data_IF_241169722561
#
_entry.id   IF_241169722561
#
_cell.length_a   1.000
_cell.length_b   1.000
_cell.length_c   1.000
_cell.angle_alpha   90.00
_cell.angle_beta   90.00
_cell.angle_gamma   90.00
#
_symmetry.space_group_name_H-M   'P 1'
#
loop_
_entity.id
_entity.type
_entity.pdbx_description
1 polymer ?
#
# COMPACT_ATOMS: atom_id res chain seq x y z
N UNK A 1 -5.35 -44.36 7.45
CA UNK A 1 -4.40 -43.74 7.07
C UNK A 1 -4.66 -42.29 6.35
N UNK A 2 -5.93 -41.78 5.99
CA UNK A 2 -6.53 -40.68 5.63
C UNK A 2 -6.29 -39.45 6.82
N UNK A 3 -7.01 -40.05 8.42
CA UNK A 3 -7.18 -39.03 9.19
C UNK A 3 -5.41 -38.74 10.06
N UNK A 4 -4.38 -39.77 9.89
CA UNK A 4 -3.05 -39.10 10.13
C UNK A 4 -2.79 -38.21 8.86
N UNK A 5 -3.37 -38.36 7.69
CA UNK A 5 -2.42 -37.01 6.75
C UNK A 5 -3.13 -35.61 7.04
N UNK A 6 -4.95 -36.06 7.14
CA UNK A 6 -5.25 -34.30 7.35
C UNK A 6 -4.93 -33.76 9.11
N UNK A 7 -4.07 -34.90 10.18
CA UNK A 7 -4.46 -33.89 11.08
C UNK A 7 -2.44 -33.53 10.76
N UNK A 8 -2.15 -34.09 10.17
CA UNK A 8 -0.64 -33.26 9.99
C UNK A 8 -0.50 -32.30 9.23
N UNK A 9 -1.68 -32.20 8.05
CA UNK A 9 -1.54 -30.77 7.24
C UNK A 9 -2.44 -29.69 8.10
N UNK A 10 -3.01 -30.08 9.11
CA UNK A 10 -3.68 -28.89 9.89
C UNK A 10 -2.66 -28.41 11.08
N UNK A 11 -1.88 -29.34 11.47
CA UNK A 11 -0.46 -29.16 12.61
C UNK A 11 0.70 -28.14 11.34
N UNK A 12 0.87 -28.39 10.17
CA UNK A 12 1.61 -27.59 9.46
C UNK A 12 0.98 -26.27 9.11
N UNK A 13 -0.28 -25.86 9.11
CA UNK A 13 -0.90 -25.03 8.77
C UNK A 13 -1.13 -23.76 10.19
N UNK A 14 -1.07 -24.51 11.21
CA UNK A 14 -0.80 -23.60 12.87
C UNK A 14 0.46 -23.47 12.79
N UNK A 15 1.38 -23.97 12.29
CA UNK A 15 2.98 -23.62 12.28
C UNK A 15 3.21 -22.42 11.16
N UNK A 16 2.39 -22.13 10.08
CA UNK A 16 2.51 -21.54 9.26
C UNK A 16 1.96 -20.11 9.60
N UNK A 17 0.61 -20.40 10.26
CA UNK A 17 0.12 -19.16 10.86
C UNK A 17 1.48 -18.03 11.63
N UNK A 18 1.95 -18.89 12.74
CA UNK A 18 3.83 -18.15 13.01
C UNK A 18 4.65 -17.83 12.01
N UNK A 19 4.55 -18.46 11.31
CA UNK A 19 5.72 -18.52 10.44
C UNK A 19 5.71 -17.35 9.22
N UNK A 20 4.54 -17.78 8.27
CA UNK A 20 4.62 -16.78 6.81
C UNK A 20 4.52 -15.20 7.45
N UNK A 21 4.20 -14.61 8.85
CA UNK A 21 3.92 -13.23 8.80
C UNK A 21 6.03 -12.92 9.28
N UNK A 22 6.48 -13.72 9.26
CA UNK A 22 8.08 -13.32 9.10
C UNK A 22 8.83 -13.40 8.09
N UNK A 23 8.08 -13.87 6.99
CA UNK A 23 8.77 -13.58 5.41
C UNK A 23 8.42 -12.21 4.68
N UNK A 24 9.77 -11.85 5.07
CA UNK A 24 9.92 -10.15 4.22
C UNK A 24 10.11 -9.79 2.77
N UNK A 25 10.49 -10.86 2.70
CA UNK A 25 11.13 -11.02 1.09
C UNK A 25 9.91 -10.88 -0.15
N UNK A 26 9.32 -10.13 -0.72
CA UNK A 26 8.31 -10.13 -1.67
C UNK A 26 8.13 -11.06 -2.78
N UNK A 27 9.20 -11.69 -3.17
CA UNK A 27 9.23 -12.73 -3.79
C UNK A 27 8.75 -14.39 -3.09
N UNK A 28 9.41 -14.24 -2.27
CA UNK A 28 9.26 -15.52 -1.36
C UNK A 28 7.57 -15.55 -1.05
N UNK A 29 7.05 -13.94 -0.58
CA UNK A 29 5.59 -14.20 -0.30
C UNK A 29 5.01 -13.73 -1.42
N UNK A 30 5.64 -13.81 -2.74
CA UNK A 30 4.63 -14.13 -3.93
C UNK A 30 4.63 -15.95 -4.15
N UNK A 31 5.65 -16.43 -3.91
CA UNK A 31 5.72 -17.85 -3.92
C UNK A 31 4.46 -18.82 -2.94
N UNK A 32 4.48 -18.26 -1.94
CA UNK A 32 3.91 -19.00 -0.89
C UNK A 32 2.07 -18.38 -0.75
N UNK A 33 2.13 -17.56 -1.47
CA UNK A 33 0.66 -16.99 -1.93
C UNK A 33 -0.49 -18.03 -2.81
N UNK A 34 1.15 -18.84 -3.61
CA UNK A 34 0.60 -19.45 -4.67
C UNK A 34 0.39 -21.10 -4.26
N UNK A 35 0.79 -21.56 -3.05
CA UNK A 35 0.95 -22.45 -2.34
C UNK A 35 -0.78 -23.56 -2.22
N UNK A 36 -1.51 -23.15 -1.95
CA UNK A 36 -2.99 -23.12 -1.75
C UNK A 36 -3.68 -21.99 -1.05
N UNK A 37 -4.96 -22.40 -0.79
CA UNK A 37 -6.29 -21.76 -0.47
C UNK A 37 -5.62 -20.55 0.56
N UNK A 38 -5.52 -21.52 1.63
CA UNK A 38 -4.86 -21.54 3.05
C UNK A 38 -4.33 -20.18 3.33
N UNK A 39 -2.90 -20.59 2.62
CA UNK A 39 -1.72 -20.05 2.74
C UNK A 39 -1.47 -18.32 1.67
N UNK A 40 -2.81 -18.21 0.44
CA UNK A 40 -2.97 -17.60 -0.06
C UNK A 40 -4.04 -16.33 0.98
N UNK A 41 -4.84 -17.22 1.88
CA UNK A 41 -5.26 -15.91 3.05
C UNK A 41 -4.62 -15.38 3.78
N UNK A 42 -3.61 -16.20 4.04
CA UNK A 42 -2.73 -16.25 5.48
C UNK A 42 -1.79 -14.69 4.79
N UNK A 43 -1.37 -14.84 3.35
CA UNK A 43 -0.34 -13.59 3.16
C UNK A 43 -1.50 -12.74 3.22
N UNK A 44 -2.42 -12.84 2.61
CA UNK A 44 -3.44 -11.43 1.95
C UNK A 44 -3.84 -11.09 3.86
N UNK A 45 -3.66 -11.44 4.67
CA UNK A 45 -3.64 -11.25 6.23
C UNK A 45 -2.57 -10.42 6.48
N UNK A 46 -1.71 -10.73 5.84
CA UNK A 46 -0.33 -10.40 7.06
C UNK A 46 0.76 -9.85 5.94
N UNK A 47 0.41 -9.35 4.82
CA UNK A 47 0.80 -8.49 3.77
C UNK A 47 1.18 -7.11 4.22
N UNK A 48 2.56 -6.77 4.93
CA UNK A 48 2.33 -5.27 5.72
C UNK A 48 2.46 -4.26 4.29
N UNK A 49 3.62 -4.23 3.49
CA UNK A 49 4.21 -3.75 2.42
C UNK A 49 4.08 -4.26 1.25
N UNK A 50 3.75 -3.05 0.19
CA UNK A 50 2.94 -3.27 -1.35
C UNK A 50 3.74 -2.22 -1.94
N UNK A 51 4.41 -2.79 -3.22
CA UNK A 51 4.99 -1.68 -4.36
C UNK A 51 4.18 -1.92 -5.27
N UNK A 52 3.22 -0.76 -6.05
CA UNK A 52 2.67 -0.61 -7.22
C UNK A 52 3.61 0.06 -8.14
N UNK A 53 4.08 -0.93 -9.13
CA UNK A 53 5.34 -0.05 -9.74
C UNK A 53 4.86 0.44 -10.63
N UNK A 54 3.34 0.66 -11.04
CA UNK A 54 2.72 1.48 -12.52
C UNK A 54 1.05 1.40 -11.68
N UNK A 55 0.81 2.61 -11.33
CA UNK A 55 -0.34 2.84 -10.58
C UNK A 55 -1.67 2.53 -11.55
N UNK A 56 -1.71 2.31 -12.96
CA UNK A 56 -2.62 1.38 -13.16
C UNK A 56 -2.66 0.05 -13.90
N UNK A 57 -2.08 -0.58 -13.43
CA UNK A 57 -1.74 -1.70 -12.95
C UNK A 57 -3.28 -2.27 -12.25
N UNK A 58 -3.82 -1.56 -11.74
CA UNK A 58 -4.69 -2.36 -10.39
C UNK A 58 -5.56 -1.41 -9.62
N UNK A 59 -6.72 -1.69 -9.39
CA UNK A 59 -7.55 -0.66 -8.76
C UNK A 59 -7.06 -0.51 -7.05
N UNK A 60 -7.93 0.81 -6.43
CA UNK A 60 -7.89 0.44 -5.40
C UNK A 60 -8.55 -0.41 -4.44
N UNK A 61 -9.68 -0.70 -4.94
CA UNK A 61 -10.74 -1.55 -4.27
C UNK A 61 -9.72 -3.00 -4.73
N UNK A 62 -9.32 -3.48 -5.50
CA UNK A 62 -8.40 -4.80 -5.88
C UNK A 62 -7.72 -4.63 -4.76
N UNK A 63 -6.69 -4.13 -4.66
CA UNK A 63 -5.47 -4.05 -3.56
C UNK A 63 -5.86 -3.74 -2.02
N UNK A 64 -7.00 -3.50 -1.83
CA UNK A 64 -7.63 -3.38 -0.67
C UNK A 64 -8.66 -4.94 -0.19
N UNK A 65 -9.16 -5.23 -1.60
CA UNK A 65 -9.66 -6.75 -1.23
C UNK A 65 -8.66 -7.25 -0.97
N UNK A 66 -7.41 -7.55 -1.49
CA UNK A 66 -5.99 -8.04 -1.85
C UNK A 66 -5.20 -8.28 -0.30
N UNK A 67 -5.10 -7.01 0.09
CA UNK A 67 -4.53 -6.85 1.48
C UNK A 67 -5.07 -6.17 2.25
N UNK A 68 -5.98 -6.58 3.36
CA UNK A 68 -6.95 -5.67 3.80
C UNK A 68 -5.88 -5.15 5.33
N UNK A 69 -5.15 -5.30 5.63
CA UNK A 69 -4.27 -4.99 6.84
C UNK A 69 -3.05 -4.19 6.49
N UNK A 70 -2.96 -3.55 5.07
CA UNK A 70 -2.04 -3.20 5.10
C UNK A 70 -1.29 -1.92 5.63
N UNK A 71 0.10 -2.41 5.83
CA UNK A 71 0.84 -0.48 7.13
C UNK A 71 1.33 0.33 5.99
N UNK A 72 1.98 -0.40 4.70
CA UNK A 72 2.79 0.37 3.96
C UNK A 72 2.62 0.26 2.69
N UNK A 73 2.71 1.49 2.20
CA UNK A 73 2.02 1.40 0.35
C UNK A 73 2.89 2.70 -0.44
N UNK A 74 3.60 1.74 -1.47
CA UNK A 74 4.34 2.37 -2.56
C UNK A 74 3.72 2.45 -3.86
N UNK A 75 3.03 3.94 -4.34
CA UNK A 75 2.64 3.59 -5.97
C UNK A 75 3.79 4.98 -6.51
N UNK A 76 4.22 4.16 -8.11
CA UNK A 76 4.92 4.73 -9.08
C UNK A 76 3.41 5.62 -10.07
N UNK A 77 3.73 6.67 -10.50
CA UNK A 77 2.75 7.03 -11.49
C UNK A 77 3.24 6.96 -12.86
N UNK A 78 4.21 8.17 -13.51
CA UNK A 78 4.41 8.83 -14.50
C UNK A 78 6.07 7.65 -14.87
N UNK A 79 6.14 6.59 -16.13
CA UNK A 79 7.15 6.15 -16.59
C UNK A 79 8.75 7.47 -16.11
N UNK A 80 9.98 6.63 -16.12
CA UNK A 80 11.17 6.88 -15.82
C UNK A 80 11.25 8.42 -16.47
N UNK A 81 10.95 7.81 -18.02
CA UNK A 81 11.46 9.04 -19.23
C UNK A 81 11.00 10.08 -18.96
N UNK A 82 10.13 10.99 -17.64
CA UNK A 82 9.08 11.77 -16.83
C UNK A 82 10.29 12.75 -16.25
N UNK A 83 12.05 11.56 -15.81
CA UNK A 83 12.48 12.60 -15.23
C UNK A 83 13.66 13.37 -16.46
N UNK A 84 13.36 12.85 -17.51
CA UNK A 84 13.85 13.96 -18.83
C UNK A 84 13.34 14.31 -19.32
N UNK A 85 12.36 14.83 -18.72
CA UNK A 85 11.60 15.75 -19.73
C UNK A 85 10.33 15.30 -21.03
N UNK A 86 10.70 14.13 -21.01
CA UNK A 86 10.17 13.14 -22.10
C UNK A 86 8.78 12.70 -21.81
N UNK A 87 7.92 13.32 -20.83
CA UNK A 87 6.80 12.89 -20.98
C UNK A 87 5.71 13.82 -20.39
N UNK A 88 4.34 14.37 -21.38
CA UNK A 88 4.17 15.58 -20.58
C UNK A 88 3.49 15.49 -19.41
N UNK A 89 3.45 16.58 -18.85
CA UNK A 89 2.45 17.13 -17.14
C UNK A 89 1.68 16.61 -16.93
N UNK A 90 0.68 16.47 -17.75
CA UNK A 90 -0.97 15.79 -17.56
C UNK A 90 -0.68 14.43 -18.07
N UNK A 91 0.15 13.30 -17.87
CA UNK A 91 0.12 12.06 -18.99
C UNK A 91 -0.43 11.03 -17.91
N UNK A 92 -0.57 11.63 -16.51
CA UNK A 92 -1.69 10.86 -15.37
C UNK A 92 -0.50 10.60 -14.20
N UNK A 93 -1.12 9.87 -13.43
CA UNK A 93 -0.70 8.92 -12.15
C UNK A 93 -1.59 10.17 -10.83
N UNK A 94 -2.39 10.05 -11.47
CA UNK A 94 -3.19 11.08 -9.92
C UNK A 94 -3.45 10.18 -8.86
N UNK A 95 -3.09 10.70 -7.67
CA UNK A 95 -3.27 10.00 -6.42
C UNK A 95 -4.72 9.73 -5.96
N UNK A 96 -5.51 11.05 -6.54
CA UNK A 96 -6.70 10.98 -5.73
C UNK A 96 -7.88 10.06 -5.85
N UNK A 97 -7.52 8.87 -6.64
CA UNK A 97 -8.73 7.93 -6.64
C UNK A 97 -7.95 6.91 -5.28
N UNK A 98 -6.66 7.03 -5.61
CA UNK A 98 -6.00 5.74 -4.48
C UNK A 98 -6.37 6.66 -2.49
N UNK A 99 -6.24 8.00 -2.62
CA UNK A 99 -6.40 8.92 -1.21
C UNK A 99 -7.93 8.40 -0.74
N UNK A 100 -9.07 8.38 -2.09
CA UNK A 100 -10.31 8.36 -1.62
C UNK A 100 -10.38 7.03 -1.07
N UNK A 101 -9.93 5.86 -1.54
CA UNK A 101 -9.59 4.75 -1.16
C UNK A 101 -9.59 4.68 0.03
N UNK A 102 -7.79 5.15 0.45
CA UNK A 102 -7.08 5.08 1.52
C UNK A 102 -7.77 5.82 2.29
N UNK A 103 -8.84 6.65 2.26
CA UNK A 103 -9.62 7.65 3.57
C UNK A 103 -10.58 6.55 4.13
N UNK A 104 -11.06 5.71 3.60
CA UNK A 104 -12.46 4.81 3.32
C UNK A 104 -11.80 3.99 4.56
N UNK A 105 -10.82 3.12 3.57
CA UNK A 105 -10.59 1.55 4.10
C UNK A 105 -9.37 1.34 4.81
N UNK A 106 -8.27 1.83 4.66
CA UNK A 106 -6.69 1.15 4.43
C UNK A 106 -6.74 2.22 6.27
N UNK A 107 -7.30 1.11 7.12
CA UNK A 107 -7.16 1.37 8.51
C UNK A 107 -6.16 1.15 9.20
N UNK A 108 -4.99 0.41 8.64
CA UNK A 108 -3.88 -0.22 9.22
C UNK A 108 -2.46 0.71 8.56
N UNK A 109 -2.69 1.12 7.34
CA UNK A 109 -1.95 2.14 7.09
C UNK A 109 -1.36 3.28 7.63
N UNK A 110 -0.07 3.01 7.78
CA UNK A 110 0.85 4.23 8.36
C UNK A 110 2.22 4.76 7.67
N UNK A 111 2.20 4.52 6.50
CA UNK A 111 3.32 4.63 5.69
C UNK A 111 2.89 4.99 4.21
N UNK A 112 2.78 6.00 3.44
CA UNK A 112 2.50 6.43 2.24
C UNK A 112 3.94 6.81 1.70
N UNK A 113 4.19 6.19 -0.02
CA UNK A 113 5.20 6.41 -0.83
C UNK A 113 4.42 7.08 -2.28
N UNK A 114 4.67 8.49 -2.54
CA UNK A 114 3.80 8.38 -3.86
C UNK A 114 4.95 8.72 -4.47
N UNK A 115 5.41 8.42 -5.18
CA UNK A 115 6.74 8.47 -6.53
C UNK A 115 6.18 8.54 -8.09
N UNK A 116 6.34 10.22 -8.28
CA UNK A 116 5.76 10.38 -10.27
C UNK A 116 4.54 10.68 -10.26
N UNK A 117 3.89 10.67 -9.04
CA UNK A 117 2.53 11.05 -9.20
C UNK A 117 2.11 12.66 -9.11
N UNK A 118 0.94 12.82 -9.57
CA UNK A 118 0.38 13.83 -9.71
C UNK A 118 -0.86 14.23 -8.39
N UNK A 119 -0.35 14.97 -7.14
CA UNK A 119 -0.83 15.09 -5.71
C UNK A 119 -1.26 16.69 -6.01
N UNK A 120 -2.64 17.05 -5.10
CA UNK A 120 -3.24 18.23 -5.26
C UNK A 120 -3.37 18.24 -3.58
N UNK A 121 -3.64 19.71 -3.55
CA UNK A 121 -3.82 20.01 -2.05
C UNK A 121 -5.20 19.79 -1.54
N UNK A 122 -6.34 19.58 -2.36
CA UNK A 122 -7.34 18.29 -1.93
C UNK A 122 -7.07 17.21 -1.26
N UNK A 123 -5.80 16.43 -2.24
CA UNK A 123 -5.46 15.04 -2.14
C UNK A 123 -5.05 14.87 -0.12
N UNK A 124 -4.05 16.09 -0.14
CA UNK A 124 -3.11 16.12 0.93
C UNK A 124 -4.05 16.34 2.11
N UNK A 125 -5.28 17.17 2.15
CA UNK A 125 -5.45 17.62 2.78
C UNK A 125 -6.96 16.61 3.49
N UNK A 126 -7.30 15.72 2.25
CA UNK A 126 -8.30 14.70 2.72
C UNK A 126 -7.09 13.61 3.80
N UNK A 127 -6.32 13.11 3.29
CA UNK A 127 -5.28 12.10 3.61
C UNK A 127 -5.14 12.31 4.72
N UNK A 128 -4.33 13.68 5.19
CA UNK A 128 -4.15 14.24 6.30
C UNK A 128 -5.75 14.80 7.83
N UNK A 129 -6.83 14.46 7.47
CA UNK A 129 -7.87 14.91 8.07
C UNK A 129 -8.35 13.14 8.41
N UNK A 130 -8.26 12.43 7.55
CA UNK A 130 -8.89 10.96 7.65
C UNK A 130 -7.99 10.04 8.00
N UNK A 131 -6.41 10.24 7.78
CA UNK A 131 -5.49 9.49 8.79
C UNK A 131 -3.94 10.23 9.34
N UNK A 132 -4.05 11.07 9.70
CA UNK A 132 -3.04 11.76 10.07
C UNK A 132 -2.49 11.69 11.46
N UNK A 133 -3.30 11.16 12.52
CA UNK A 133 -3.62 10.31 13.39
C UNK A 133 -2.56 9.24 13.42
N UNK A 134 -2.46 8.47 12.53
CA UNK A 134 -1.46 7.47 12.45
C UNK A 134 -0.59 7.07 11.50
N UNK A 135 -0.65 8.30 10.41
CA UNK A 135 0.02 8.25 9.34
C UNK A 135 1.58 8.34 10.13
N UNK A 136 2.43 7.81 9.97
CA UNK A 136 3.86 7.92 10.32
C UNK A 136 4.99 8.66 9.32
N UNK A 137 4.78 8.21 8.37
CA UNK A 137 5.26 8.73 6.82
C UNK A 137 4.85 8.73 5.65
N UNK A 138 4.87 9.86 5.15
CA UNK A 138 4.33 10.21 3.85
C UNK A 138 5.76 10.99 3.13
N UNK A 139 5.88 10.12 1.81
CA UNK A 139 7.07 10.53 0.97
C UNK A 139 6.24 10.72 -0.33
N UNK A 140 6.72 12.39 -1.23
CA UNK A 140 6.10 12.74 -2.07
C UNK A 140 7.71 13.19 -3.42
N UNK A 141 8.10 12.05 -3.63
CA UNK A 141 8.89 11.56 -4.47
C UNK A 141 8.98 11.63 -5.87
N UNK A 142 9.15 13.36 -6.26
CA UNK A 142 9.24 14.20 -7.57
C UNK A 142 7.32 13.68 -7.84
N UNK A 143 6.90 13.72 -7.13
CA UNK A 143 5.53 14.65 -7.00
C UNK A 143 5.22 15.95 -7.89
N UNK A 144 3.78 16.31 -8.49
CA UNK A 144 3.59 17.53 -9.08
C UNK A 144 2.22 18.21 -8.56
N UNK A 145 1.40 19.06 -8.57
CA UNK A 145 0.37 19.52 -8.45
C UNK A 145 -0.23 19.94 -7.07
N UNK A 146 0.42 19.98 -6.10
CA UNK A 146 0.26 20.35 -4.67
C UNK A 146 1.22 21.76 -4.40
N UNK A 147 1.11 22.60 -3.37
CA UNK A 147 0.85 23.68 -3.14
C UNK A 147 1.90 23.75 -1.69
N UNK A 148 2.01 24.55 -0.97
CA UNK A 148 2.69 24.82 0.85
C UNK A 148 1.56 24.64 1.61
N UNK A 149 -0.04 24.74 0.83
CA UNK A 149 -1.39 24.28 1.49
C UNK A 149 -1.57 23.27 1.70
N UNK A 150 -1.25 22.40 0.81
CA UNK A 150 -1.53 21.13 1.17
C UNK A 150 -0.30 20.67 1.89
N UNK A 151 0.49 21.16 1.81
CA UNK A 151 1.82 20.89 3.10
C UNK A 151 1.39 21.43 4.50
N UNK A 152 0.60 22.10 4.58
CA UNK A 152 0.11 23.15 5.50
C UNK A 152 -1.09 22.25 6.85
N UNK A 153 -1.77 21.70 5.61
CA UNK A 153 -2.68 20.25 6.26
C UNK A 153 -2.13 19.08 6.57
N UNK A 154 -1.37 18.31 6.29
CA UNK A 154 -0.10 17.57 6.29
C UNK A 154 0.57 18.23 7.97
N UNK A 155 1.14 19.08 8.13
CA UNK A 155 1.55 19.68 9.32
C UNK A 155 0.87 19.76 10.07
N UNK A 156 -0.37 20.40 10.12
CA UNK A 156 -1.55 20.53 10.92
C UNK A 156 -1.87 19.28 11.67
N UNK A 157 -2.32 18.48 10.37
CA UNK A 157 -3.05 16.82 10.96
C UNK A 157 -2.04 15.87 11.57
N UNK A 158 -0.96 16.25 11.27
CA UNK A 158 -0.12 14.72 11.27
C UNK A 158 1.38 14.90 12.41
N UNK A 159 0.36 15.02 13.73
CA UNK A 159 1.44 15.81 14.43
C UNK A 159 1.92 15.04 15.47
N UNK A 160 1.32 13.69 15.74
CA UNK A 160 1.91 12.48 16.73
C UNK A 160 3.19 12.08 16.33
N UNK A 161 4.23 12.56 15.53
CA UNK A 161 5.37 11.71 16.06
C UNK A 161 6.97 13.09 15.75
N UNK A 162 6.56 13.90 17.01
CA UNK A 162 8.02 13.90 17.38
C UNK A 162 7.59 13.87 19.27
#
# INVERSE_FOLDING_TARGET
MEERSVRRTRQVDVVMDCVIPYIDDPKDRDAVSQVCRRWYELDSMTRKHVTIALCYTTTPDRLRRRFPHLESLKLKGKPRAAMFNLIPEDWGGHVTPWVTEISQHFGCLRSLHFRRMIVKDSDLEVLAKSRGHVLQALKLDKCSGFSTDGLFFVGRFCSRGM
#
